data_IF_830478356505
#
_entry.id   IF_830478356505
#
_cell.length_a   1.000
_cell.length_b   1.000
_cell.length_c   1.000
_cell.angle_alpha   90.00
_cell.angle_beta   90.00
_cell.angle_gamma   90.00
#
_symmetry.space_group_name_H-M   'P 1'
#
loop_
_entity.id
_entity.type
_entity.pdbx_description
1 polymer ?
#
# COMPACT_ATOMS: atom_id res chain seq x y z
N UNK A 1 19.36 -0.52 -29.61
CA UNK A 1 18.16 -1.03 -28.59
C UNK A 1 18.76 -0.34 -27.25
N UNK A 2 18.19 0.61 -26.39
CA UNK A 2 19.01 1.71 -25.12
C UNK A 2 18.05 0.60 -24.42
N UNK A 3 19.53 0.36 -23.06
CA UNK A 3 19.46 -0.11 -21.74
C UNK A 3 17.86 -0.17 -20.97
N UNK A 4 17.26 0.81 -21.37
CA UNK A 4 15.88 1.53 -20.86
C UNK A 4 14.60 0.86 -21.59
N UNK A 5 14.92 0.08 -22.88
CA UNK A 5 14.03 -0.54 -23.67
C UNK A 5 13.90 -1.67 -23.19
N UNK A 6 15.13 -2.63 -22.88
CA UNK A 6 15.23 -3.71 -22.06
C UNK A 6 14.71 -4.41 -21.19
N UNK A 7 14.91 -3.50 -20.05
CA UNK A 7 13.92 -3.07 -18.67
C UNK A 7 12.36 -3.12 -18.89
N UNK A 8 12.19 -2.71 -19.60
CA UNK A 8 10.57 -2.01 -20.31
C UNK A 8 9.91 -3.71 -20.46
N UNK A 9 11.25 -4.09 -21.68
CA UNK A 9 9.94 -5.65 -22.03
C UNK A 9 10.37 -6.88 -21.02
N UNK A 10 11.14 -6.42 -19.88
CA UNK A 10 11.02 -7.66 -18.69
C UNK A 10 9.63 -7.88 -17.74
N UNK A 11 8.95 -6.67 -17.82
CA UNK A 11 8.17 -6.77 -16.65
C UNK A 11 6.80 -7.89 -17.13
N UNK A 12 6.85 -8.76 -17.40
CA UNK A 12 5.85 -9.73 -17.15
C UNK A 12 5.00 -8.75 -16.31
N UNK A 13 3.38 -8.99 -17.03
CA UNK A 13 2.31 -8.23 -16.71
C UNK A 13 1.88 -8.42 -15.82
N UNK A 14 1.88 -8.31 -14.38
CA UNK A 14 1.41 -9.29 -13.28
C UNK A 14 0.05 -9.14 -13.20
N UNK A 15 -0.92 -9.97 -13.15
CA UNK A 15 -2.69 -10.17 -13.09
C UNK A 15 -3.22 -9.45 -12.20
N UNK A 16 -4.10 -9.11 -12.59
CA UNK A 16 -4.56 -7.81 -11.78
C UNK A 16 -5.15 -8.65 -10.05
N UNK A 17 -5.21 -10.30 -10.20
CA UNK A 17 -5.65 -11.09 -9.72
C UNK A 17 -4.87 -11.12 -8.17
N UNK A 18 -3.58 -11.20 -8.67
CA UNK A 18 -2.36 -11.36 -8.05
C UNK A 18 -1.54 -10.26 -7.26
N UNK A 19 -2.30 -8.42 -8.26
CA UNK A 19 -1.96 -7.65 -7.67
C UNK A 19 -2.96 -7.30 -6.79
N UNK A 20 -3.98 -8.16 -6.06
CA UNK A 20 -5.42 -7.61 -5.35
C UNK A 20 -5.13 -8.54 -4.22
N UNK A 21 -3.81 -9.55 -4.29
CA UNK A 21 -3.34 -10.30 -3.02
C UNK A 21 -2.23 -9.65 -2.70
N UNK A 22 -1.51 -9.08 -3.19
CA UNK A 22 -0.57 -8.26 -2.43
C UNK A 22 -0.57 -7.24 -0.78
N UNK A 23 -2.01 -6.93 -0.55
CA UNK A 23 -1.83 -6.36 0.01
C UNK A 23 -2.03 -7.23 1.72
N UNK A 24 -2.55 -8.33 1.19
CA UNK A 24 -2.91 -9.36 2.14
C UNK A 24 -1.60 -10.31 2.72
N UNK A 25 -0.30 -10.35 1.56
CA UNK A 25 0.73 -11.18 1.45
C UNK A 25 1.67 -9.70 2.73
N UNK A 26 1.26 -8.17 2.00
CA UNK A 26 2.58 -7.13 3.16
C UNK A 26 2.01 -7.65 4.01
N UNK A 27 0.60 -7.51 4.76
CA UNK A 27 0.00 -7.67 6.31
C UNK A 27 1.10 -8.63 6.66
N UNK A 28 0.78 -9.90 6.35
CA UNK A 28 1.17 -10.55 7.35
C UNK A 28 3.07 -10.71 6.70
N UNK A 29 3.24 -10.38 6.38
CA UNK A 29 4.66 -10.44 6.73
C UNK A 29 5.16 -9.05 7.28
N UNK A 30 4.43 -8.19 7.25
CA UNK A 30 4.74 -7.19 8.33
C UNK A 30 4.60 -7.73 9.98
N UNK A 31 3.54 -8.90 10.37
CA UNK A 31 3.29 -9.58 11.35
C UNK A 31 4.71 -10.37 11.75
N UNK A 32 4.89 -10.43 10.73
CA UNK A 32 6.29 -12.12 10.72
C UNK A 32 7.82 -11.14 10.84
N UNK A 33 7.77 -9.81 10.63
CA UNK A 33 8.89 -9.26 10.73
C UNK A 33 8.79 -8.51 12.08
N UNK A 34 8.02 -8.25 12.87
CA UNK A 34 7.56 -7.77 14.34
C UNK A 34 7.39 -8.87 15.06
N UNK A 35 7.39 -10.27 14.59
CA UNK A 35 7.59 -11.78 15.22
C UNK A 35 9.21 -12.01 15.16
N UNK A 36 9.64 -11.56 14.47
CA UNK A 36 11.12 -11.68 13.99
C UNK A 36 11.50 -13.15 13.20
N UNK A 37 10.37 -13.14 12.54
CA UNK A 37 10.73 -14.03 11.87
C UNK A 37 11.18 -13.39 10.43
N UNK A 38 12.90 -14.41 10.28
CA UNK A 38 13.70 -14.06 9.49
C UNK A 38 13.46 -14.55 7.90
N UNK A 39 12.86 -15.94 8.11
CA UNK A 39 12.36 -16.98 6.74
C UNK A 39 11.40 -17.72 6.85
N UNK A 40 10.15 -17.87 6.27
CA UNK A 40 8.90 -18.76 5.87
C UNK A 40 9.05 -19.63 4.65
N UNK A 41 8.07 -20.79 5.25
CA UNK A 41 8.46 -21.33 3.39
C UNK A 41 6.59 -21.12 2.96
N UNK A 42 6.16 -21.44 1.75
CA UNK A 42 5.13 -21.53 1.37
C UNK A 42 4.15 -21.75 1.88
N UNK A 43 4.58 -23.23 2.56
CA UNK A 43 3.24 -23.85 3.74
C UNK A 43 3.17 -23.08 4.68
N UNK A 44 3.92 -22.84 5.27
CA UNK A 44 3.36 -22.08 6.64
C UNK A 44 3.20 -20.80 6.41
N UNK A 45 3.43 -20.03 5.40
CA UNK A 45 2.43 -18.99 4.77
C UNK A 45 1.10 -19.23 4.38
N UNK A 46 1.23 -20.43 4.19
CA UNK A 46 -0.23 -20.84 3.65
C UNK A 46 -1.24 -20.85 4.79
N UNK A 47 -0.89 -21.63 5.40
CA UNK A 47 -1.24 -21.72 7.24
C UNK A 47 -1.93 -20.33 7.16
N UNK A 48 -1.30 -19.66 7.69
CA UNK A 48 -1.54 -18.24 8.18
C UNK A 48 -2.43 -17.48 7.35
N UNK A 49 -2.60 -17.86 6.06
CA UNK A 49 -3.26 -16.67 5.08
C UNK A 49 -4.09 -17.38 4.32
N UNK A 50 -4.51 -18.94 4.61
CA UNK A 50 -5.82 -19.95 4.19
C UNK A 50 -5.67 -19.47 2.93
N UNK A 51 -4.07 -19.90 2.40
CA UNK A 51 -4.71 -19.86 0.54
C UNK A 51 -4.09 -20.84 0.51
N UNK A 52 -3.43 -21.72 -0.68
CA UNK A 52 -2.86 -22.72 -0.88
C UNK A 52 -1.12 -22.74 -0.73
N UNK A 53 -0.48 -23.06 -0.97
CA UNK A 53 1.23 -22.93 -0.72
C UNK A 53 1.46 -22.90 -2.42
N UNK A 54 0.32 -23.91 -3.08
CA UNK A 54 0.55 -23.57 -4.56
C UNK A 54 0.34 -22.25 -4.83
N UNK A 55 -0.74 -21.66 -5.05
CA UNK A 55 -1.25 -20.56 -4.93
C UNK A 55 0.02 -19.38 -4.46
N UNK A 56 0.43 -19.37 -3.32
CA UNK A 56 1.68 -18.34 -2.87
C UNK A 56 3.04 -19.30 -3.32
N UNK A 57 3.27 -20.02 -4.26
CA UNK A 57 4.41 -20.17 -5.16
C UNK A 57 3.92 -19.24 -6.66
N UNK A 58 2.82 -19.90 -6.90
CA UNK A 58 2.51 -18.74 -8.37
C UNK A 58 2.28 -17.42 -8.31
N UNK A 59 2.01 -16.96 -6.84
CA UNK A 59 1.69 -15.55 -6.97
C UNK A 59 3.09 -14.91 -6.87
N UNK A 60 4.15 -15.75 -5.81
CA UNK A 60 5.17 -14.86 -5.71
C UNK A 60 6.50 -15.56 -6.78
N UNK A 61 6.12 -16.05 -7.80
CA UNK A 61 7.30 -16.37 -9.08
C UNK A 61 6.86 -14.99 -10.04
N UNK A 62 5.65 -14.61 -9.78
CA UNK A 62 5.32 -13.17 -10.81
C UNK A 62 6.30 -12.43 -10.76
N UNK A 63 7.01 -12.22 -9.20
CA UNK A 63 8.06 -10.98 -8.78
C UNK A 63 9.29 -11.58 -9.05
N UNK A 64 9.74 -12.47 -9.84
CA UNK A 64 11.08 -13.04 -9.80
C UNK A 64 11.64 -13.93 -8.56
N UNK A 65 12.82 -14.82 -8.21
CA UNK A 65 12.67 -15.88 -7.66
C UNK A 65 13.56 -15.50 -6.41
N UNK A 66 11.94 -15.11 -5.35
CA UNK A 66 12.16 -14.58 -4.20
C UNK A 66 12.22 -16.19 -3.29
N UNK A 67 12.41 -17.03 -3.55
CA UNK A 67 12.69 -17.94 -2.63
C UNK A 67 13.51 -19.39 -3.30
N UNK A 68 14.58 -19.21 -3.22
CA UNK A 68 15.50 -21.08 -3.55
C UNK A 68 14.36 -22.10 -3.32
N UNK A 69 14.71 -23.27 -4.05
CA UNK A 69 13.72 -24.44 -3.37
C UNK A 69 14.90 -24.93 -2.01
N UNK A 70 13.92 -25.05 -1.01
CA UNK A 70 14.31 -25.34 -0.02
C UNK A 70 14.60 -24.61 1.38
N UNK A 71 14.83 -23.30 0.58
CA UNK A 71 15.28 -22.14 1.86
C UNK A 71 14.04 -21.27 2.07
N UNK A 72 12.82 -21.50 1.50
CA UNK A 72 11.95 -20.52 2.14
C UNK A 72 12.11 -19.35 1.49
N UNK A 73 11.38 -18.42 2.15
CA UNK A 73 11.03 -16.82 1.50
C UNK A 73 11.75 -15.44 2.42
N UNK A 74 12.88 -14.71 1.97
CA UNK A 74 13.60 -14.34 2.67
C UNK A 74 12.21 -13.15 3.68
N UNK A 75 11.38 -12.62 4.31
CA UNK A 75 10.42 -12.35 4.80
C UNK A 75 10.49 -10.49 4.41
N UNK A 76 11.76 -9.44 5.24
CA UNK A 76 11.89 -8.80 4.89
C UNK A 76 12.38 -8.08 3.49
N UNK A 77 13.05 -9.65 2.77
CA UNK A 77 13.19 -8.67 1.41
C UNK A 77 11.70 -8.87 0.27
N UNK A 78 10.85 -9.91 0.76
CA UNK A 78 9.45 -9.92 0.01
C UNK A 78 8.72 -9.06 0.74
N UNK A 79 9.09 -8.63 2.01
CA UNK A 79 7.87 -7.31 2.02
C UNK A 79 8.44 -6.05 1.40
N UNK A 80 9.45 -5.49 1.39
CA UNK A 80 10.12 -4.24 0.60
C UNK A 80 9.37 -4.64 -1.22
N UNK A 81 10.07 -5.43 -1.12
CA UNK A 81 9.75 -5.98 -2.76
C UNK A 81 7.98 -5.93 -3.73
N UNK A 82 7.02 -6.54 -2.31
CA UNK A 82 5.68 -5.84 -2.57
C UNK A 82 5.30 -4.20 -2.45
N UNK A 83 5.69 -3.76 -0.91
CA UNK A 83 5.87 -2.63 -0.74
C UNK A 83 5.83 -1.65 -2.44
N UNK A 84 7.41 -1.84 -2.80
CA UNK A 84 7.47 -1.13 -4.19
C UNK A 84 6.50 -1.62 -5.15
N UNK A 85 6.20 -2.34 -5.41
CA UNK A 85 5.33 -2.83 -6.43
C UNK A 85 3.06 -2.39 -6.08
N UNK A 86 3.48 -1.93 -4.64
CA UNK A 86 1.83 -1.27 -4.15
C UNK A 86 2.26 0.34 -4.04
N UNK A 87 3.48 0.94 -4.41
CA UNK A 87 3.83 1.80 -4.31
C UNK A 87 3.74 2.47 -2.68
N UNK A 88 3.59 1.58 -1.63
CA UNK A 88 3.52 2.45 -0.31
C UNK A 88 4.91 2.35 0.59
N UNK A 89 5.79 2.10 -0.54
CA UNK A 89 7.51 2.44 -0.14
C UNK A 89 8.04 4.00 -0.22
N UNK A 90 6.88 4.82 -0.41
CA UNK A 90 6.92 6.06 -0.64
C UNK A 90 6.11 6.96 -0.02
N UNK A 91 6.02 8.29 0.36
CA UNK A 91 5.12 9.42 0.57
C UNK A 91 3.90 9.61 -0.53
N UNK A 92 2.77 9.49 -0.23
CA UNK A 92 2.36 10.10 -0.39
C UNK A 92 0.83 11.22 0.06
N UNK A 93 0.92 12.08 -1.10
CA UNK A 93 -0.15 13.19 -0.37
C UNK A 93 -1.76 12.91 -1.07
N UNK A 94 -2.70 12.85 0.05
CA UNK A 94 -3.51 12.46 0.33
C UNK A 94 -4.71 13.69 0.43
N UNK A 95 -6.17 13.84 0.11
CA UNK A 95 -6.94 14.50 0.32
C UNK A 95 -7.91 13.71 0.27
N UNK A 96 -8.95 14.53 0.89
CA UNK A 96 -10.37 13.55 1.35
C UNK A 96 -11.35 14.48 1.18
N UNK A 97 -12.10 14.25 0.15
CA UNK A 97 -13.26 15.07 0.04
C UNK A 97 -14.26 14.27 0.65
N UNK A 98 -15.17 15.15 1.30
CA UNK A 98 -16.65 14.90 2.12
C UNK A 98 -15.85 14.45 4.32
N UNK A 99 -16.30 15.54 4.52
CA UNK A 99 -15.25 15.69 5.65
C UNK A 99 -16.46 15.74 6.75
N UNK A 100 -17.60 14.74 6.69
CA UNK A 100 -18.44 14.26 7.58
C UNK A 100 -17.76 12.92 8.41
N UNK A 101 -18.99 12.29 9.20
CA UNK A 101 -18.27 11.40 10.33
C UNK A 101 -16.93 10.25 9.49
N UNK A 102 -16.86 9.77 8.53
CA UNK A 102 -16.14 8.70 7.87
C UNK A 102 -14.85 9.61 7.54
N UNK A 103 -14.79 10.35 7.18
CA UNK A 103 -14.15 11.19 6.25
C UNK A 103 -13.18 12.23 7.54
N UNK A 104 -13.90 12.13 8.79
CA UNK A 104 -13.38 13.11 9.81
C UNK A 104 -12.36 11.40 10.48
N UNK A 105 -13.28 10.35 10.87
CA UNK A 105 -12.27 8.99 11.10
C UNK A 105 -11.13 8.75 10.37
N UNK A 106 -11.07 8.76 9.27
CA UNK A 106 -10.02 8.64 8.23
C UNK A 106 -8.94 9.27 8.66
N UNK A 107 -9.52 11.24 8.71
CA UNK A 107 -8.18 11.86 9.15
C UNK A 107 -7.65 11.52 10.74
N UNK A 108 -8.13 11.52 11.17
CA UNK A 108 -8.01 10.95 12.93
C UNK A 108 -7.24 9.60 12.83
N UNK A 109 -7.13 8.83 11.45
CA UNK A 109 -6.39 7.56 11.77
C UNK A 109 -4.96 7.58 11.07
N UNK A 110 -3.90 8.06 12.67
CA UNK A 110 -2.70 7.93 12.84
C UNK A 110 -1.94 6.83 11.72
N UNK A 111 -2.13 5.58 11.49
CA UNK A 111 -1.39 4.78 11.02
C UNK A 111 -1.46 5.10 9.48
N UNK A 112 -2.27 5.64 9.01
CA UNK A 112 -2.30 6.06 7.37
C UNK A 112 -0.75 7.25 7.09
N UNK A 113 -0.37 8.12 8.53
CA UNK A 113 0.57 8.68 8.12
C UNK A 113 1.88 7.82 8.22
N UNK A 114 2.15 6.34 9.57
CA UNK A 114 2.55 5.67 9.41
C UNK A 114 3.19 4.62 8.10
N UNK A 115 2.38 4.78 7.34
CA UNK A 115 2.18 4.06 6.16
C UNK A 115 2.48 4.69 4.97
N UNK A 116 2.98 6.29 4.76
CA UNK A 116 3.43 7.44 3.59
C UNK A 116 2.09 8.09 3.24
N UNK A 117 0.84 7.56 4.09
CA UNK A 117 -0.10 8.50 3.38
C UNK A 117 -0.38 9.74 4.29
N UNK A 118 -0.32 10.95 3.46
CA UNK A 118 0.10 12.39 4.58
C UNK A 118 -1.14 13.00 3.97
N UNK A 119 -1.95 13.45 4.89
CA UNK A 119 -3.18 14.49 4.66
C UNK A 119 -3.04 15.68 4.69
N UNK A 120 -3.16 16.40 3.61
CA UNK A 120 -2.98 17.28 3.25
C UNK A 120 -4.34 18.24 2.99
N UNK A 121 -4.99 18.20 2.69
CA UNK A 121 -6.39 18.43 2.57
C UNK A 121 -7.40 18.09 2.98
N UNK A 122 -9.03 18.60 3.48
CA UNK A 122 -10.22 18.07 3.96
C UNK A 122 -10.81 19.30 2.86
N UNK A 123 -11.81 18.54 2.06
CA UNK A 123 -13.16 19.25 1.55
C UNK A 123 -14.18 18.85 1.81
N UNK A 124 -15.59 19.66 1.87
CA UNK A 124 -16.78 19.38 1.96
C UNK A 124 -17.56 20.33 1.04
N UNK A 125 -18.61 20.08 0.70
CA UNK A 125 -19.90 21.21 0.48
C UNK A 125 -20.98 22.04 1.41
N UNK A 126 -20.74 21.07 2.23
CA UNK A 126 -21.51 21.71 3.60
C UNK A 126 -21.08 22.64 4.25
N UNK A 127 -21.55 24.06 4.31
CA UNK A 127 -21.05 25.26 4.87
C UNK A 127 -21.04 24.80 6.66
N UNK A 128 -21.31 24.09 7.28
CA UNK A 128 -21.43 23.82 8.45
C UNK A 128 -20.28 23.18 8.95
N UNK A 129 -19.58 22.78 7.91
CA UNK A 129 -18.17 21.74 8.42
C UNK A 129 -17.23 22.83 7.55
N UNK A 130 -17.67 23.38 6.67
CA UNK A 130 -16.35 24.35 6.06
C UNK A 130 -15.89 25.33 7.41
N UNK A 131 -14.29 25.27 7.41
CA UNK A 131 -13.77 26.13 8.33
C UNK A 131 -13.66 25.44 9.69
N UNK A 132 -14.29 24.04 9.95
CA UNK A 132 -13.65 23.58 11.19
C UNK A 132 -12.17 22.62 10.63
N UNK A 133 -11.90 22.73 11.86
CA UNK A 133 -10.26 22.01 11.83
C UNK A 133 -10.12 20.70 12.01
N UNK A 134 -10.06 19.56 11.79
CA UNK A 134 -9.57 18.52 12.25
C UNK A 134 -7.97 17.73 12.76
N UNK A 135 -7.44 18.05 12.94
CA UNK A 135 -5.72 17.54 13.68
C UNK A 135 -4.77 18.65 12.78
N UNK A 136 -5.43 19.53 12.72
CA UNK A 136 -5.17 20.71 12.19
C UNK A 136 -5.10 20.90 11.03
N UNK A 137 -5.62 20.14 10.02
CA UNK A 137 -6.38 20.37 8.63
C UNK A 137 -7.75 21.48 8.77
N UNK A 138 -7.46 22.26 7.98
CA UNK A 138 -9.05 23.10 8.05
C UNK A 138 -10.05 22.43 6.85
N UNK A 139 -10.99 22.11 6.92
CA UNK A 139 -12.17 21.70 6.14
C UNK A 139 -12.33 23.12 4.80
N UNK A 140 -12.00 22.91 3.94
CA UNK A 140 -12.59 24.02 2.49
C UNK A 140 -13.61 23.86 1.78
N UNK A 141 -14.03 24.49 1.22
CA UNK A 141 -15.05 23.87 0.22
C UNK A 141 -14.23 23.67 -1.01
N UNK A 142 -15.37 22.75 -1.31
CA UNK A 142 -15.19 21.44 -3.10
C UNK A 142 -14.58 22.83 -3.74
N UNK A 143 -15.22 23.88 -3.87
CA UNK A 143 -14.41 24.99 -5.20
C UNK A 143 -12.89 25.37 -5.00
N UNK A 144 -12.43 25.29 -3.69
CA UNK A 144 -11.13 25.60 -3.75
C UNK A 144 -10.28 24.31 -4.42
N UNK A 145 -10.73 23.04 -4.14
CA UNK A 145 -9.87 22.09 -4.79
C UNK A 145 -9.07 21.96 -5.90
N UNK A 146 -9.43 22.64 -6.58
CA UNK A 146 -8.52 22.94 -7.68
C UNK A 146 -7.35 23.84 -7.63
N UNK A 147 -7.63 24.70 -6.70
CA UNK A 147 -6.36 25.69 -6.82
C UNK A 147 -5.88 25.24 -6.01
N UNK A 148 -5.91 24.46 -5.10
CA UNK A 148 -5.59 23.40 -3.84
C UNK A 148 -4.52 22.42 -4.59
N UNK A 149 -5.56 21.50 -5.52
CA UNK A 149 -4.15 20.84 -6.02
C UNK A 149 -2.91 21.24 -6.90
N UNK A 150 -3.17 22.47 -7.71
CA UNK A 150 -2.05 22.92 -8.18
C UNK A 150 -0.87 23.75 -7.45
N UNK A 151 -1.15 23.82 -6.08
CA UNK A 151 -0.39 24.51 -5.34
C UNK A 151 0.68 23.50 -4.67
N UNK A 152 -0.36 22.61 -4.02
CA UNK A 152 0.69 21.31 -3.35
C UNK A 152 0.60 19.88 -4.16
#
# INVERSE_FOLDING_TARGET
MNKKERVKMERKEISKAVISRLPRYYRYLGELIEEGVERISSNELSSRMKVTASQIRQDLNNFGGFGQQGYGYNVKYLYSEIAKILGIDRQHNVIIIGAGNLGQAIANYTNFERRGFVIRGMFDINPKLIGLVIRGIEIRSVDDLETFIREN
#
